data_IF_041116967896
#
_entry.id   IF_041116967896
#
_cell.length_a   1.000
_cell.length_b   1.000
_cell.length_c   1.000
_cell.angle_alpha   90.00
_cell.angle_beta   90.00
_cell.angle_gamma   90.00
#
_symmetry.space_group_name_H-M   'P 1'
#
loop_
_entity.id
_entity.type
_entity.pdbx_description
1 polymer ?
#
# COMPACT_ATOMS: atom_id res chain seq x y z
N UNK A 1 21.82 18.67 5.50
CA UNK A 1 22.75 17.44 4.89
C UNK A 1 22.10 16.83 4.05
N UNK A 2 21.25 16.32 3.14
CA UNK A 2 20.51 15.79 2.23
C UNK A 2 21.90 14.38 2.13
N UNK A 3 21.06 13.57 3.00
CA UNK A 3 22.22 12.22 2.21
C UNK A 3 21.42 11.30 0.87
N UNK A 4 22.01 11.74 0.12
CA UNK A 4 22.02 11.33 -1.39
C UNK A 4 22.13 9.73 -1.05
N UNK A 5 21.16 9.06 -1.65
CA UNK A 5 21.65 7.67 -1.73
C UNK A 5 22.61 7.43 -2.92
N UNK A 6 23.84 6.94 -2.29
CA UNK A 6 24.73 7.05 -3.46
C UNK A 6 25.44 5.13 -3.24
N UNK A 7 24.07 4.28 -3.82
CA UNK A 7 24.52 3.20 -4.08
C UNK A 7 24.43 3.26 -5.56
N UNK A 8 25.56 2.89 -6.44
CA UNK A 8 25.58 2.81 -7.45
C UNK A 8 23.98 1.39 -8.29
N UNK A 9 23.10 1.94 -8.29
CA UNK A 9 22.26 1.27 -8.55
C UNK A 9 22.75 0.84 -9.67
N UNK A 10 22.73 -1.34 -9.81
CA UNK A 10 22.99 -1.79 -11.02
C UNK A 10 21.93 -1.55 -12.13
N UNK A 11 22.42 -1.54 -13.07
CA UNK A 11 21.20 -1.78 -13.97
C UNK A 11 20.15 -3.03 -14.01
N UNK A 12 18.94 -2.29 -13.64
CA UNK A 12 17.63 -3.77 -13.80
C UNK A 12 17.81 -4.35 -15.32
N UNK A 13 18.12 -5.69 -14.85
CA UNK A 13 18.03 -6.34 -16.50
C UNK A 13 17.19 -6.29 -17.17
N UNK A 14 17.12 -6.72 -18.48
CA UNK A 14 16.29 -6.81 -19.19
C UNK A 14 14.95 -7.74 -18.52
N UNK A 15 13.29 -7.74 -18.45
CA UNK A 15 12.52 -8.46 -18.18
C UNK A 15 12.03 -9.15 -19.28
N UNK A 16 11.47 -10.20 -19.26
CA UNK A 16 11.12 -11.30 -19.94
C UNK A 16 9.44 -10.45 -20.03
N UNK A 17 8.33 -10.59 -20.81
CA UNK A 17 6.97 -11.02 -20.38
C UNK A 17 6.78 -11.38 -21.62
N UNK A 18 5.02 -11.55 -21.59
CA UNK A 18 4.51 -12.37 -22.69
C UNK A 18 4.76 -11.46 -24.08
N UNK A 19 4.89 -10.22 -24.01
CA UNK A 19 4.58 -9.61 -25.07
C UNK A 19 6.32 -9.41 -25.49
N UNK A 20 7.16 -9.86 -25.61
CA UNK A 20 8.42 -10.06 -25.49
C UNK A 20 9.60 -9.39 -24.40
N UNK A 21 10.65 -8.85 -24.60
CA UNK A 21 11.45 -8.11 -23.72
C UNK A 21 11.52 -6.73 -23.40
N UNK A 22 11.14 -6.65 -22.38
CA UNK A 22 11.47 -4.91 -21.67
C UNK A 22 12.62 -4.82 -21.74
N UNK A 23 12.91 -3.86 -22.64
CA UNK A 23 14.68 -3.30 -22.08
C UNK A 23 14.97 -2.11 -21.46
N UNK A 24 13.70 -0.71 -21.87
CA UNK A 24 13.88 0.44 -21.33
C UNK A 24 13.05 0.41 -20.04
N UNK A 25 13.32 1.59 -19.60
CA UNK A 25 12.60 2.07 -18.40
C UNK A 25 10.78 1.92 -18.22
N UNK A 26 10.42 2.34 -19.33
CA UNK A 26 8.90 2.16 -19.25
C UNK A 26 8.35 1.25 -19.86
N UNK A 27 9.07 0.60 -20.57
CA UNK A 27 8.49 -1.01 -20.94
C UNK A 27 8.75 -1.94 -19.61
N UNK A 28 9.58 -1.89 -18.95
CA UNK A 28 9.77 -2.61 -17.71
C UNK A 28 8.86 -2.28 -16.38
N UNK A 29 8.61 -0.43 -16.59
CA UNK A 29 7.34 -0.66 -15.85
C UNK A 29 5.88 -0.65 -16.34
N UNK A 30 6.01 -0.24 -17.53
CA UNK A 30 4.28 -1.02 -17.99
C UNK A 30 4.73 -2.87 -17.63
N UNK A 31 5.29 -3.27 -17.70
CA UNK A 31 5.31 -4.87 -17.76
C UNK A 31 5.02 -5.10 -16.53
N UNK A 32 5.84 -4.71 -15.59
CA UNK A 32 5.43 -5.03 -13.92
C UNK A 32 4.15 -4.50 -13.84
N UNK A 33 3.66 -3.69 -13.82
CA UNK A 33 2.40 -2.86 -13.77
C UNK A 33 0.99 -4.06 -14.07
N UNK A 34 0.83 -4.58 -15.22
CA UNK A 34 0.25 -5.30 -16.57
C UNK A 34 0.14 -6.69 -15.43
N UNK A 35 1.70 -6.80 -14.94
CA UNK A 35 1.82 -8.00 -14.24
C UNK A 35 0.47 -8.26 -13.05
N UNK A 36 1.41 -6.79 -12.49
CA UNK A 36 0.45 -6.94 -10.87
C UNK A 36 -1.42 -6.62 -11.08
N UNK A 37 -1.73 -6.21 -12.18
CA UNK A 37 -2.65 -6.14 -12.77
C UNK A 37 -3.55 -7.67 -13.00
N UNK A 38 -2.58 -8.48 -13.59
CA UNK A 38 -2.86 -9.88 -13.88
C UNK A 38 -3.42 -10.60 -12.97
N UNK A 39 -2.27 -10.19 -11.95
CA UNK A 39 -1.70 -11.24 -10.79
C UNK A 39 -3.09 -11.30 -9.65
N UNK A 40 -3.41 -9.81 -9.40
CA UNK A 40 -4.12 -9.07 -8.12
C UNK A 40 -5.56 -8.91 -8.45
N UNK A 41 -6.05 -8.37 -9.39
CA UNK A 41 -7.41 -8.70 -9.85
C UNK A 41 -8.28 -9.63 -9.30
N UNK A 42 -9.42 -9.51 -9.09
CA UNK A 42 -10.25 -10.37 -8.58
C UNK A 42 -10.38 -11.79 -9.27
N UNK A 43 -10.49 -12.78 -8.64
CA UNK A 43 -10.46 -14.60 -9.09
C UNK A 43 -11.31 -14.52 -9.80
N UNK A 44 -11.36 -13.75 -10.91
CA UNK A 44 -12.68 -14.36 -11.99
C UNK A 44 -12.31 -15.90 -12.98
N UNK A 45 -12.27 -16.95 -11.54
CA UNK A 45 -11.45 -17.63 -12.27
C UNK A 45 -13.14 -18.98 -12.26
N UNK A 46 -13.68 -19.06 -13.21
CA UNK A 46 -14.85 -20.13 -13.57
C UNK A 46 -14.44 -21.19 -13.16
N UNK A 47 -13.87 -21.81 -12.04
CA UNK A 47 -13.54 -23.48 -11.42
C UNK A 47 -14.92 -23.74 -10.90
N UNK A 48 -15.40 -25.17 -11.51
CA UNK A 48 -16.48 -25.70 -10.55
C UNK A 48 -16.68 -25.84 -9.42
N UNK A 49 -15.13 -25.41 -8.51
CA UNK A 49 -15.24 -25.05 -7.37
C UNK A 49 -15.14 -24.01 -6.45
N UNK A 50 -15.88 -23.12 -6.77
CA UNK A 50 -15.86 -21.75 -6.04
C UNK A 50 -17.25 -21.68 -5.54
N UNK A 51 -18.25 -22.15 -6.38
CA UNK A 51 -19.94 -21.65 -5.48
C UNK A 51 -19.62 -21.76 -4.00
N UNK A 52 -19.03 -22.71 -3.21
CA UNK A 52 -19.14 -22.89 -1.43
C UNK A 52 -18.28 -21.39 -0.98
N UNK A 53 -17.37 -21.43 -1.36
CA UNK A 53 -16.51 -20.17 -1.35
C UNK A 53 -16.90 -18.93 -1.54
N UNK A 54 -17.82 -18.71 -2.63
CA UNK A 54 -18.23 -17.16 -2.88
C UNK A 54 -19.19 -17.18 -1.99
N UNK A 55 -19.96 -18.65 -1.66
CA UNK A 55 -21.49 -18.40 -0.46
C UNK A 55 -20.52 -18.26 0.76
N UNK A 56 -19.57 -19.27 1.02
CA UNK A 56 -18.99 -18.86 2.44
C UNK A 56 -18.47 -17.36 3.03
N UNK A 57 -17.61 -16.60 1.66
CA UNK A 57 -17.12 -14.99 2.13
C UNK A 57 -18.50 -14.43 1.75
N UNK A 58 -19.38 -14.85 0.88
CA UNK A 58 -20.30 -14.00 1.20
C UNK A 58 -21.65 -13.95 1.91
N UNK A 59 -21.93 -14.87 2.95
CA UNK A 59 -21.85 -15.00 4.24
C UNK A 59 -21.39 -14.47 5.41
N UNK A 60 -19.83 -14.82 5.26
CA UNK A 60 -18.95 -13.70 6.26
C UNK A 60 -19.09 -12.15 6.56
N UNK A 61 -19.30 -12.00 5.16
CA UNK A 61 -19.35 -10.17 4.40
C UNK A 61 -20.51 -10.03 5.57
N UNK A 62 -21.65 -10.59 4.83
CA UNK A 62 -23.15 -10.53 5.32
C UNK A 62 -23.17 -10.32 7.06
N UNK A 63 -22.82 -11.16 7.16
CA UNK A 63 -22.60 -11.50 9.50
C UNK A 63 -21.86 -10.54 9.28
N UNK A 64 -20.55 -9.44 8.78
CA UNK A 64 -19.79 -8.40 9.60
C UNK A 64 -20.55 -7.48 9.42
N UNK A 65 -21.29 -7.14 8.13
CA UNK A 65 -22.06 -5.47 7.80
C UNK A 65 -23.45 -5.63 8.92
N UNK A 66 -23.95 -7.26 9.57
CA UNK A 66 -25.14 -7.47 9.89
C UNK A 66 -24.95 -7.45 11.25
N UNK A 67 -23.46 -7.84 12.11
CA UNK A 67 -23.13 -7.42 12.86
C UNK A 67 -22.93 -6.10 13.89
N UNK A 68 -23.68 -5.77 14.74
CA UNK A 68 -23.26 -4.35 15.13
C UNK A 68 -21.68 -4.07 15.86
N UNK A 69 -20.86 -3.29 16.04
CA UNK A 69 -19.53 -3.19 16.70
C UNK A 69 -19.97 -3.53 17.79
N UNK A 70 -18.70 -4.70 18.63
CA UNK A 70 -19.03 -4.99 19.74
C UNK A 70 -18.36 -4.02 21.21
N UNK A 71 -17.98 -2.76 21.13
CA UNK A 71 -17.61 -1.90 21.85
C UNK A 71 -17.49 -0.17 20.81
N UNK A 72 -17.82 0.84 21.89
CA UNK A 72 -17.14 1.88 21.47
C UNK A 72 -15.61 2.36 21.20
N UNK A 73 -15.45 3.05 20.13
CA UNK A 73 -13.98 3.21 20.05
C UNK A 73 -13.83 4.74 21.11
N UNK A 74 -12.94 4.65 21.51
CA UNK A 74 -12.55 5.80 22.52
C UNK A 74 -12.28 6.82 21.27
N UNK A 75 -12.26 8.13 21.43
CA UNK A 75 -11.44 9.43 20.73
C UNK A 75 -10.17 9.65 21.17
N UNK A 76 -9.65 9.99 20.31
CA UNK A 76 -8.53 10.23 20.36
C UNK A 76 -8.51 11.99 20.71
N UNK A 77 -7.13 12.30 21.47
CA UNK A 77 -6.82 13.59 22.30
C UNK A 77 -5.97 13.95 21.43
N UNK A 78 -5.59 15.83 21.21
CA UNK A 78 -4.46 16.30 20.42
C UNK A 78 -3.12 15.87 21.37
N UNK A 79 -3.00 15.69 22.21
CA UNK A 79 -1.82 15.50 22.93
C UNK A 79 -1.46 13.90 22.17
N UNK A 80 -2.39 13.10 22.14
CA UNK A 80 -1.96 11.74 21.74
C UNK A 80 -1.69 11.97 20.43
N UNK A 81 -2.21 12.50 19.37
CA UNK A 81 -2.06 13.11 17.95
C UNK A 81 -0.36 13.83 17.87
N UNK A 82 -0.52 14.60 18.24
CA UNK A 82 0.73 15.52 18.62
C UNK A 82 2.18 14.40 18.75
N UNK A 83 2.09 13.23 19.51
CA UNK A 83 3.02 12.27 20.20
C UNK A 83 3.60 11.27 19.39
N UNK A 84 2.27 11.15 18.27
CA UNK A 84 2.71 10.56 17.34
C UNK A 84 3.28 11.22 16.07
N UNK A 85 2.49 12.37 15.64
CA UNK A 85 3.20 13.31 14.77
C UNK A 85 4.73 13.10 14.82
N UNK A 86 5.43 13.70 16.44
CA UNK A 86 7.12 13.16 16.99
C UNK A 86 7.31 12.29 16.69
N UNK A 87 6.94 11.04 16.54
CA UNK A 87 7.58 9.65 16.70
C UNK A 87 7.70 9.59 14.92
N UNK A 88 7.25 10.19 13.92
CA UNK A 88 7.28 9.80 12.43
C UNK A 88 8.66 9.76 12.28
N UNK A 89 9.13 8.68 11.33
CA UNK A 89 10.55 8.94 10.73
C UNK A 89 10.52 9.69 9.55
N UNK A 90 11.21 10.68 9.89
CA UNK A 90 11.73 11.39 8.64
C UNK A 90 12.12 11.06 6.93
N UNK A 91 12.51 9.91 7.43
CA UNK A 91 13.59 9.43 5.80
C UNK A 91 12.30 8.27 5.25
N UNK A 92 10.57 8.07 5.43
CA UNK A 92 9.76 7.90 5.01
C UNK A 92 9.28 8.32 3.39
N UNK A 93 9.35 8.13 2.45
CA UNK A 93 8.74 8.14 1.12
C UNK A 93 7.61 9.66 1.86
N UNK A 94 7.34 10.56 0.96
CA UNK A 94 5.68 11.48 1.25
C UNK A 94 5.04 10.59 0.52
N UNK A 95 3.04 10.90 0.61
CA UNK A 95 2.22 9.93 0.24
C UNK A 95 1.99 10.86 -1.72
N UNK A 96 1.27 10.02 -1.95
CA UNK A 96 1.00 10.83 -3.24
C UNK A 96 0.29 12.46 -3.20
N UNK A 97 0.24 13.40 -1.86
CA UNK A 97 0.28 14.39 -1.44
C UNK A 97 1.42 15.04 -1.57
N UNK A 98 2.55 14.26 -1.84
CA UNK A 98 3.89 15.11 -1.27
C UNK A 98 4.05 15.54 0.12
N UNK A 99 3.63 15.30 1.17
CA UNK A 99 3.50 15.95 2.27
C UNK A 99 4.50 15.03 2.87
N UNK A 100 5.83 15.49 3.48
CA UNK A 100 7.13 14.57 3.94
C UNK A 100 6.78 14.72 5.64
N UNK A 101 6.86 13.53 6.42
CA UNK A 101 7.28 13.43 7.82
C UNK A 101 7.48 14.60 8.51
N UNK A 102 8.67 15.29 7.71
CA UNK A 102 9.46 16.34 8.10
C UNK A 102 8.13 17.93 7.95
N UNK A 103 7.36 17.76 7.27
CA UNK A 103 6.67 18.46 7.06
C UNK A 103 5.72 18.78 8.20
N UNK A 104 5.05 17.65 8.32
CA UNK A 104 3.89 16.93 9.51
C UNK A 104 4.09 17.58 10.55
N UNK A 105 5.27 17.15 11.30
CA UNK A 105 6.36 17.62 12.72
C UNK A 105 6.48 18.97 12.62
N UNK A 106 6.36 20.00 11.28
CA UNK A 106 6.82 21.64 11.94
C UNK A 106 5.02 21.92 11.90
N UNK A 107 3.78 21.24 11.82
CA UNK A 107 2.56 21.91 11.74
C UNK A 107 2.37 22.72 12.70
N UNK A 108 1.87 23.92 12.68
CA UNK A 108 1.13 24.62 13.82
C UNK A 108 0.02 23.83 14.58
N UNK A 109 0.12 24.07 15.48
CA UNK A 109 -0.39 23.80 16.53
C UNK A 109 -2.44 23.62 16.13
N UNK A 110 -3.07 24.26 15.40
CA UNK A 110 -4.12 24.71 14.77
C UNK A 110 -4.62 23.72 13.98
N UNK A 111 -3.14 22.41 13.20
CA UNK A 111 -3.23 21.85 12.12
C UNK A 111 -3.53 20.42 13.23
N UNK A 112 -2.96 20.32 14.18
CA UNK A 112 -2.85 18.89 15.02
C UNK A 112 -4.52 18.76 15.90
N UNK A 113 -5.36 20.30 16.03
CA UNK A 113 -7.47 20.16 16.47
C UNK A 113 -7.38 19.61 15.01
N UNK A 114 -7.60 20.26 13.71
CA UNK A 114 -7.53 19.42 12.28
C UNK A 114 -7.73 18.23 12.50
N UNK A 115 -6.38 17.50 12.43
CA UNK A 115 -6.21 15.99 12.32
C UNK A 115 -7.16 15.68 13.47
N UNK A 116 -6.89 15.79 14.80
CA UNK A 116 -7.79 15.25 16.09
C UNK A 116 -9.11 14.87 15.45
N UNK A 117 -9.75 16.23 15.01
CA UNK A 117 -11.15 16.02 14.36
C UNK A 117 -11.66 15.30 13.90
N UNK A 118 -10.68 15.47 12.52
CA UNK A 118 -10.50 14.37 11.77
C UNK A 118 -10.91 12.54 11.82
N UNK A 119 -9.71 12.13 12.68
CA UNK A 119 -9.54 11.45 13.13
C UNK A 119 -10.44 10.83 14.21
N UNK A 120 -11.16 11.58 14.78
CA UNK A 120 -12.23 11.33 15.54
C UNK A 120 -13.70 11.30 14.76
N UNK A 121 -13.31 11.91 13.80
CA UNK A 121 -14.64 11.32 12.84
C UNK A 121 -14.71 10.44 12.25
N UNK A 122 -13.35 9.85 11.91
CA UNK A 122 -13.26 8.72 11.16
C UNK A 122 -13.45 7.26 12.33
N UNK A 123 -12.90 7.48 13.15
CA UNK A 123 -13.52 6.76 14.23
C UNK A 123 -14.58 6.15 14.93
N UNK A 124 -15.58 7.57 14.87
CA UNK A 124 -16.68 7.32 15.09
C UNK A 124 -17.77 6.48 13.26
N UNK A 125 -17.69 7.30 12.37
CA UNK A 125 -18.20 6.92 11.24
C UNK A 125 -17.64 5.35 10.44
N UNK A 126 -16.87 5.14 11.80
CA UNK A 126 -15.74 3.16 11.82
C UNK A 126 -15.56 3.32 9.76
N UNK A 127 -15.06 4.59 9.52
CA UNK A 127 -14.65 4.51 7.74
C UNK A 127 -13.97 5.49 7.34
N UNK A 128 -12.50 4.87 6.80
CA UNK A 128 -11.23 5.43 6.11
C UNK A 128 -11.44 6.48 4.80
N UNK A 129 -11.46 7.14 4.49
CA UNK A 129 -11.60 7.98 3.32
C UNK A 129 -11.24 7.14 2.29
N UNK A 130 -11.49 7.14 1.02
CA UNK A 130 -11.06 6.97 -0.07
C UNK A 130 -9.55 7.27 -0.41
N UNK A 131 -9.39 8.39 -0.08
CA UNK A 131 -8.20 8.68 -1.01
C UNK A 131 -7.18 8.13 0.19
N UNK A 132 -7.30 7.77 1.44
CA UNK A 132 -6.32 6.63 2.37
C UNK A 132 -6.18 5.37 2.00
N UNK A 133 -7.29 5.20 0.93
CA UNK A 133 -6.96 3.64 0.41
C UNK A 133 -6.01 3.60 -1.06
N UNK A 134 -5.87 4.48 -1.29
CA UNK A 134 -4.72 4.97 -2.64
C UNK A 134 -3.73 4.81 -2.26
N UNK A 135 -2.98 3.72 -3.11
CA UNK A 135 -0.65 3.92 -2.47
C UNK A 135 -0.22 4.10 -4.18
N UNK A 136 0.61 4.56 -3.90
CA UNK A 136 1.68 4.06 -4.87
C UNK A 136 2.14 2.91 -4.82
N UNK A 137 2.27 1.74 -5.82
CA UNK A 137 3.06 0.98 -5.85
C UNK A 137 4.72 1.20 -5.90
N UNK A 138 5.73 1.26 -5.44
CA UNK A 138 6.97 0.88 -6.24
C UNK A 138 7.60 -0.85 -5.91
N UNK A 139 8.15 -1.05 -6.92
CA UNK A 139 8.75 -2.70 -6.85
C UNK A 139 9.90 -1.94 -6.54
N UNK A 140 9.82 -3.33 -5.05
CA UNK A 140 11.91 -3.28 -4.92
C UNK A 140 12.43 -4.39 -5.16
N UNK A 141 13.53 -4.39 -5.93
CA UNK A 141 14.01 -6.27 -5.68
C UNK A 141 15.45 -6.10 -4.70
N UNK A 142 14.98 -7.69 -5.17
CA UNK A 142 15.40 -8.51 -4.08
C UNK A 142 17.19 -8.84 -3.70
N UNK A 143 17.81 -8.42 -3.21
CA UNK A 143 19.34 -8.56 -3.28
C UNK A 143 19.79 -9.72 -4.00
N UNK A 144 18.85 -11.13 -3.70
CA UNK A 144 19.55 -12.27 -3.17
C UNK A 144 19.14 -12.98 -4.66
N UNK A 145 17.80 -12.37 -5.60
CA UNK A 145 17.61 -13.22 -6.83
C UNK A 145 18.14 -13.12 -7.72
N UNK A 146 18.82 -14.00 -8.86
CA UNK A 146 19.49 -13.72 -10.13
C UNK A 146 19.45 -13.23 -10.48
N UNK A 147 20.03 -12.48 -11.80
CA UNK A 147 20.15 -11.50 -12.68
C UNK A 147 19.03 -11.54 -13.96
N UNK A 148 18.23 -12.93 -14.18
CA UNK A 148 17.59 -13.57 -14.92
C UNK A 148 16.15 -13.47 -14.50
N UNK A 149 15.22 -12.28 -14.36
CA UNK A 149 14.13 -11.44 -13.99
C UNK A 149 13.09 -12.18 -15.10
N UNK A 150 12.21 -13.71 -14.49
CA UNK A 150 11.45 -13.90 -15.42
C UNK A 150 10.68 -13.40 -14.47
N UNK A 151 8.98 -13.05 -15.17
CA UNK A 151 8.28 -13.06 -14.08
C UNK A 151 6.85 -14.13 -14.51
N UNK A 152 6.94 -14.75 -13.49
CA UNK A 152 5.75 -16.05 -13.12
C UNK A 152 4.42 -15.59 -13.95
N UNK A 153 4.27 -16.54 -14.98
CA UNK A 153 3.11 -17.12 -15.31
C UNK A 153 2.44 -17.85 -14.63
N UNK A 154 1.80 -16.83 -13.40
CA UNK A 154 0.25 -17.90 -12.29
C UNK A 154 1.12 -18.57 -11.42
N UNK A 155 2.63 -18.33 -10.64
CA UNK A 155 2.88 -19.06 -9.72
C UNK A 155 3.26 -17.85 -8.76
N UNK A 156 2.42 -17.39 -7.37
CA UNK A 156 2.87 -16.80 -6.01
C UNK A 156 4.24 -16.70 -6.13
N UNK A 157 5.74 -16.36 -6.25
CA UNK A 157 6.60 -16.29 -6.17
C UNK A 157 7.29 -14.70 -5.81
N UNK A 158 6.36 -13.87 -5.23
CA UNK A 158 6.31 -12.94 -4.53
C UNK A 158 5.90 -12.98 -3.62
N UNK A 159 6.09 -13.32 -2.65
CA UNK A 159 5.98 -12.82 -0.85
C UNK A 159 6.60 -11.57 -1.16
N UNK A 160 5.78 -10.43 -1.14
CA UNK A 160 6.09 -9.02 -0.71
C UNK A 160 6.68 -9.23 0.57
N UNK A 161 7.77 -9.18 1.38
CA UNK A 161 8.29 -8.78 2.18
C UNK A 161 7.94 -7.00 2.65
N UNK A 162 6.80 -7.01 2.49
CA UNK A 162 6.19 -5.10 3.04
C UNK A 162 6.42 -4.31 1.93
N UNK A 163 5.37 -4.59 1.25
CA UNK A 163 4.85 -3.43 1.17
C UNK A 163 5.14 -2.32 2.02
N UNK A 164 5.43 -1.68 2.22
CA UNK A 164 5.69 -0.14 2.83
C UNK A 164 4.62 0.07 1.83
N UNK A 165 3.32 -0.10 2.02
CA UNK A 165 2.29 0.44 1.67
C UNK A 165 2.32 2.01 2.48
N UNK A 166 2.49 3.27 1.75
CA UNK A 166 2.33 4.22 1.87
C UNK A 166 1.18 4.74 1.98
N UNK A 167 0.78 4.39 3.05
CA UNK A 167 -0.63 5.15 4.20
C UNK A 167 0.33 5.96 5.09
N UNK A 168 0.50 7.26 4.88
CA UNK A 168 0.95 7.79 6.18
C UNK A 168 -0.15 7.71 6.99
#
# INVERSE_FOLDING_TARGET
MQKYFRKKRSDIPNLTGPNGIASNDEQKANLIANTFIDNYTENKRPGKHTTNIDSDVTNTLTRFFSTPPSSPISPTDPDEICDYMKKLKNSKAPGIDNITNKMIKNFPFKIILIFTYIINKILLLRHFPTEWKVAIVFPIHKPEKTKILQMPTGQSLYYLRSAKLLST
#
